data_IF_313156885184
#
_entry.id   IF_313156885184
#
_cell.length_a   1.000
_cell.length_b   1.000
_cell.length_c   1.000
_cell.angle_alpha   90.00
_cell.angle_beta   90.00
_cell.angle_gamma   90.00
#
_symmetry.space_group_name_H-M   'P 1'
#
loop_
_entity.id
_entity.type
_entity.pdbx_description
1 polymer ?
#
# COMPACT_ATOMS: atom_id res chain seq x y z
N UNK A 1 -9.88 -2.00 12.47
CA UNK A 1 -9.83 -1.55 11.10
C UNK A 1 -8.06 -1.42 11.37
N UNK A 2 -7.64 -1.01 12.20
CA UNK A 2 -5.87 -0.10 12.23
C UNK A 2 -5.24 -1.59 12.16
N UNK A 3 -5.52 -2.69 12.64
CA UNK A 3 -5.42 -4.63 12.41
C UNK A 3 -4.98 -4.60 10.86
N UNK A 4 -5.59 -4.37 10.63
CA UNK A 4 -5.99 -5.35 9.16
C UNK A 4 -5.15 -4.25 8.46
N UNK A 5 -4.85 -2.97 7.87
CA UNK A 5 -4.08 -1.94 7.39
C UNK A 5 -2.56 -2.37 7.68
N UNK A 6 -2.15 -3.09 9.68
CA UNK A 6 -0.79 -2.73 9.63
C UNK A 6 -0.81 -4.46 9.31
N UNK A 7 -1.27 -5.67 8.98
CA UNK A 7 -0.58 -6.48 8.46
C UNK A 7 -1.24 -6.44 6.97
N UNK A 8 -2.08 -5.86 6.07
CA UNK A 8 -1.58 -5.50 4.97
C UNK A 8 -0.35 -4.65 4.94
N UNK A 9 0.07 -3.79 5.87
CA UNK A 9 1.26 -3.16 4.94
C UNK A 9 2.82 -4.30 5.15
N UNK A 10 2.53 -5.33 6.83
CA UNK A 10 3.19 -6.02 6.66
C UNK A 10 3.68 -6.70 5.35
N UNK A 11 2.88 -7.35 5.16
CA UNK A 11 2.80 -7.90 3.78
C UNK A 11 3.24 -7.79 2.85
N UNK A 12 2.42 -6.18 2.27
CA UNK A 12 3.46 -5.40 1.57
C UNK A 12 4.38 -4.62 0.98
N UNK A 13 5.33 -4.42 2.14
CA UNK A 13 6.42 -4.78 3.01
C UNK A 13 7.97 -5.15 2.88
N UNK A 14 7.22 -7.12 2.43
CA UNK A 14 7.37 -8.15 2.13
C UNK A 14 7.77 -8.53 0.38
N UNK A 15 7.35 -7.12 -0.11
CA UNK A 15 6.85 -7.32 -1.90
C UNK A 15 7.63 -6.86 -2.04
N UNK A 16 7.73 -5.30 -1.67
CA UNK A 16 8.25 -4.16 -2.34
C UNK A 16 9.63 -3.18 -1.69
N UNK A 17 10.27 -2.32 -2.65
CA UNK A 17 11.08 -1.79 -2.04
C UNK A 17 10.52 -0.51 -1.15
N UNK A 18 11.23 0.17 -0.33
CA UNK A 18 10.96 1.79 0.31
C UNK A 18 9.32 1.50 0.49
N UNK A 19 8.72 0.56 1.41
CA UNK A 19 6.78 0.74 1.76
C UNK A 19 6.89 1.83 2.27
N UNK A 20 5.63 2.36 2.22
CA UNK A 20 5.40 3.61 3.10
C UNK A 20 3.41 3.47 3.33
N UNK A 21 3.03 3.78 4.68
CA UNK A 21 1.59 3.49 4.90
C UNK A 21 1.52 5.64 5.17
N UNK A 22 0.52 5.64 4.36
CA UNK A 22 0.05 6.80 4.40
C UNK A 22 -1.33 7.28 4.42
N UNK A 23 -1.62 8.30 4.98
CA UNK A 23 -2.97 8.31 5.03
C UNK A 23 -3.52 9.79 4.20
N UNK A 24 -4.70 9.86 3.89
CA UNK A 24 -5.05 11.86 3.29
C UNK A 24 -5.87 12.28 4.29
N UNK A 25 -6.33 13.71 3.64
CA UNK A 25 -7.22 14.22 4.73
C UNK A 25 -8.23 13.74 5.00
N UNK A 26 -8.82 12.91 3.87
CA UNK A 26 -10.59 12.03 4.02
C UNK A 26 -10.05 10.27 4.87
N UNK A 27 -9.17 10.50 5.87
CA UNK A 27 -9.04 9.42 5.95
C UNK A 27 -8.33 8.32 5.23
N UNK A 28 -8.97 7.55 4.48
CA UNK A 28 -8.05 6.72 3.28
C UNK A 28 -7.09 6.60 3.49
N UNK A 29 -6.25 5.00 3.35
CA UNK A 29 -5.56 4.54 3.51
C UNK A 29 -4.63 4.32 2.26
N UNK A 30 -3.44 4.61 2.01
CA UNK A 30 -2.21 4.13 0.97
C UNK A 30 -1.06 3.63 1.81
N UNK A 31 -0.76 2.39 0.89
CA UNK A 31 0.08 1.60 0.74
C UNK A 31 0.76 1.78 -0.79
N UNK A 32 2.13 2.20 -0.25
CA UNK A 32 2.97 2.92 -1.80
C UNK A 32 4.55 2.30 -1.50
N UNK A 33 4.50 1.96 -2.74
CA UNK A 33 6.37 0.96 -2.47
C UNK A 33 6.60 1.70 -3.95
N UNK A 34 8.25 1.31 -3.83
CA UNK A 34 8.55 1.27 -5.21
C UNK A 34 8.56 0.05 -6.00
N UNK A 35 8.75 -0.19 -7.20
CA UNK A 35 8.69 -1.75 -7.52
C UNK A 35 8.63 -1.27 -9.30
N UNK A 36 9.77 -2.28 -10.06
CA UNK A 36 9.33 -2.30 -11.49
C UNK A 36 7.80 -2.20 -12.30
N UNK A 37 7.08 -1.34 -12.73
CA UNK A 37 6.14 -1.16 -13.59
C UNK A 37 6.36 -2.30 -14.35
N UNK A 38 5.34 -3.63 -13.51
CA UNK A 38 4.59 -4.84 -14.56
C UNK A 38 3.51 -5.12 -13.85
N UNK A 39 2.27 -4.88 -14.80
CA UNK A 39 0.73 -5.20 -14.53
C UNK A 39 0.35 -6.67 -14.11
N UNK A 40 0.89 -7.23 -14.30
CA UNK A 40 1.15 -8.93 -13.79
C UNK A 40 1.52 -9.16 -12.58
N UNK A 41 2.49 -8.21 -12.50
CA UNK A 41 3.54 -8.74 -10.89
C UNK A 41 2.84 -7.91 -9.78
N UNK A 42 2.17 -6.61 -10.64
CA UNK A 42 1.52 -5.76 -9.53
C UNK A 42 -0.06 -6.43 -9.39
N UNK A 43 -0.64 -6.61 -9.89
CA UNK A 43 -1.64 -7.33 -9.44
C UNK A 43 -1.70 -8.28 -8.63
N UNK A 44 -0.83 -9.33 -9.01
CA UNK A 44 -0.31 -9.88 -7.56
C UNK A 44 -0.05 -10.14 -6.56
N UNK A 45 1.04 -8.96 -6.30
CA UNK A 45 1.33 -8.30 -4.86
C UNK A 45 -0.62 -7.51 -4.10
N UNK A 46 -1.11 -6.79 -5.09
CA UNK A 46 -2.06 -6.32 -4.71
C UNK A 46 -2.84 -6.98 -4.20
N UNK A 47 -3.18 -8.54 -4.75
CA UNK A 47 -4.23 -9.50 -4.46
C UNK A 47 -3.72 -10.09 -3.23
N UNK A 48 -2.79 -10.42 -3.09
CA UNK A 48 -1.86 -10.90 -1.71
C UNK A 48 -1.99 -9.96 -0.19
N UNK A 49 -1.74 -8.70 -0.60
CA UNK A 49 -2.15 -8.06 0.29
C UNK A 49 -3.40 -7.09 0.74
N UNK A 50 -4.29 -7.82 -0.40
CA UNK A 50 -5.61 -8.06 0.21
C UNK A 50 -6.28 -8.54 1.00
N UNK A 51 -5.83 -9.99 0.45
CA UNK A 51 -6.03 -11.39 0.93
C UNK A 51 -5.67 -11.18 2.30
N UNK A 52 -4.73 -10.41 2.67
CA UNK A 52 -4.25 -10.44 3.91
C UNK A 52 -5.52 -9.51 4.85
N UNK A 53 -5.43 -8.49 4.27
CA UNK A 53 -6.27 -7.22 4.63
C UNK A 53 -7.84 -8.20 5.30
N UNK A 54 -8.26 -8.67 4.05
CA UNK A 54 -9.76 -9.49 4.52
C UNK A 54 -9.59 -10.10 5.36
N UNK A 55 -8.29 -11.07 5.98
CA UNK A 55 -8.29 -11.99 7.27
C UNK A 55 -8.45 -11.08 8.30
N UNK A 56 -8.91 -9.54 8.32
CA UNK A 56 -9.23 -8.93 9.87
C UNK A 56 -10.53 -8.13 9.98
N UNK A 57 -11.18 -7.93 8.23
CA UNK A 57 -12.49 -6.51 7.94
C UNK A 57 -13.26 -7.60 6.88
N UNK A 58 -14.18 -6.87 6.76
CA UNK A 58 -14.76 -7.13 5.45
C UNK A 58 -14.99 -6.16 4.38
N UNK A 59 -14.57 -4.94 4.64
CA UNK A 59 -14.57 -3.57 3.87
C UNK A 59 -13.45 -2.65 4.89
N UNK A 60 -12.70 -2.43 3.83
CA UNK A 60 -11.51 -1.07 3.82
C UNK A 60 -11.67 0.31 2.92
N UNK A 61 -11.29 1.33 2.87
CA UNK A 61 -11.10 2.11 2.20
C UNK A 61 -9.42 1.87 2.08
N UNK A 62 -8.88 1.51 0.96
CA UNK A 62 -7.24 1.65 0.83
C UNK A 62 -6.73 2.05 -0.75
N UNK A 63 -6.21 2.76 -1.03
CA UNK A 63 -5.31 2.37 -2.38
C UNK A 63 -3.92 1.71 -2.39
N UNK A 64 -3.75 0.81 -3.02
CA UNK A 64 -2.63 0.38 -3.31
C UNK A 64 -1.66 0.47 -4.28
N UNK A 65 -0.44 1.31 -4.15
CA UNK A 65 0.17 1.69 -5.54
C UNK A 65 1.55 1.13 -5.51
N UNK A 66 2.39 0.65 -6.72
CA UNK A 66 3.81 0.17 -6.54
C UNK A 66 4.10 1.28 -7.85
N UNK A 67 5.19 1.68 -8.01
CA UNK A 67 5.39 3.05 -8.71
C UNK A 67 7.48 3.04 -8.83
N UNK A 68 7.61 3.40 -10.15
CA UNK A 68 8.84 3.70 -10.20
C UNK A 68 9.74 4.47 -8.82
N UNK A 69 11.02 4.29 -8.89
CA UNK A 69 11.54 5.59 -7.81
C UNK A 69 11.63 6.72 -8.09
N UNK A 70 11.86 7.30 -9.40
CA UNK A 70 11.03 8.59 -10.03
C UNK A 70 10.10 8.99 -9.62
N UNK A 71 8.96 8.35 -9.79
CA UNK A 71 7.76 9.33 -8.92
C UNK A 71 7.05 8.20 -7.68
N UNK A 72 7.95 8.21 -6.81
CA UNK A 72 7.61 7.97 -5.36
C UNK A 72 7.99 9.15 -4.60
N UNK A 73 8.33 10.05 -4.54
CA UNK A 73 8.43 11.50 -4.02
C UNK A 73 7.61 12.39 -4.50
N UNK A 74 6.76 12.52 -5.60
CA UNK A 74 5.65 13.09 -5.99
C UNK A 74 4.33 12.71 -5.27
N UNK A 75 4.03 11.62 -5.51
CA UNK A 75 2.73 11.34 -5.14
C UNK A 75 2.77 10.68 -3.51
N UNK A 76 4.28 10.83 -2.84
CA UNK A 76 4.14 10.62 -1.50
C UNK A 76 3.82 11.90 -1.12
N UNK A 77 4.68 13.41 -1.44
CA UNK A 77 4.13 14.51 -0.81
C UNK A 77 2.90 15.16 -0.47
N UNK A 78 2.18 14.54 -0.87
CA UNK A 78 0.74 15.16 -1.23
C UNK A 78 -0.13 14.32 0.40
N UNK A 79 1.01 13.44 1.15
CA UNK A 79 -0.15 12.74 1.84
C UNK A 79 0.75 11.82 2.91
N UNK A 80 0.09 11.97 4.13
CA UNK A 80 0.55 11.82 5.61
C UNK A 80 0.58 10.97 5.83
N UNK A 81 2.56 10.50 6.18
CA UNK A 81 3.36 9.07 6.24
C UNK A 81 2.76 9.08 8.20
N UNK A 82 2.33 7.60 8.10
CA UNK A 82 2.41 6.68 9.38
C UNK A 82 3.52 5.94 9.55
N UNK A 83 3.73 5.24 8.66
CA UNK A 83 5.04 4.47 8.94
C UNK A 83 5.69 4.22 7.49
#
# INVERSE_FOLDING_TARGET
MEKAIEEGFKKFSELVEKPGLFVDDDGAYFLIGIGIPNCKNNSKIVDEVLNEIYKYTEEINVTILIVPESVYPEVTSKLRRLK
#
